data_IF_412583687626
#
_entry.id   IF_412583687626
#
_cell.length_a   1.000
_cell.length_b   1.000
_cell.length_c   1.000
_cell.angle_alpha   90.00
_cell.angle_beta   90.00
_cell.angle_gamma   90.00
#
_symmetry.space_group_name_H-M   'P 1'
#
loop_
_entity.id
_entity.type
_entity.pdbx_description
1 polymer ?
#
# COMPACT_ATOMS: atom_id res chain seq x y z
N UNK A 1 -3.52 -13.37 14.66
CA UNK A 1 -3.02 -13.01 13.45
C UNK A 1 -4.26 -12.36 12.78
N UNK A 2 -4.54 -11.51 11.54
CA UNK A 2 -5.19 -10.51 11.06
C UNK A 2 -5.70 -11.43 9.26
N UNK A 3 -6.52 -12.23 9.19
CA UNK A 3 -6.95 -12.70 7.95
C UNK A 3 -7.34 -11.41 6.93
N UNK A 4 -5.84 -11.23 6.06
CA UNK A 4 -6.24 -10.69 4.63
C UNK A 4 -6.88 -11.46 3.41
N UNK A 5 -7.22 -11.27 2.48
CA UNK A 5 -8.17 -11.63 1.76
C UNK A 5 -8.00 -10.21 0.08
N UNK A 6 -7.19 -11.06 -0.65
CA UNK A 6 -7.00 -10.34 -2.37
C UNK A 6 -8.02 -9.98 -2.72
N UNK A 7 -8.28 -8.22 -2.84
CA UNK A 7 -9.78 -7.80 -3.39
C UNK A 7 -9.60 -7.59 -5.01
N UNK A 8 -8.42 -6.86 -5.57
CA UNK A 8 -7.84 -6.70 -6.23
C UNK A 8 -6.81 -6.26 -7.05
N UNK A 9 -5.84 -6.48 -8.12
CA UNK A 9 -5.01 -6.29 -8.27
C UNK A 9 -5.15 -6.06 -9.81
N UNK A 10 -4.29 -3.88 -10.22
CA UNK A 10 -4.52 -3.84 -10.90
C UNK A 10 -3.12 -3.69 -11.44
N UNK A 11 -2.52 -3.64 -12.84
CA UNK A 11 -1.50 -3.35 -13.61
C UNK A 11 -1.28 -2.14 -14.26
N UNK A 12 -0.45 -1.27 -14.61
CA UNK A 12 -0.25 -0.50 -15.22
C UNK A 12 0.91 -0.54 -15.61
N UNK A 13 0.81 -0.23 -17.31
CA UNK A 13 2.22 -0.68 -17.83
C UNK A 13 2.56 1.00 -18.17
N UNK A 14 4.09 0.72 -18.05
CA UNK A 14 4.98 1.94 -18.01
C UNK A 14 6.25 2.11 -19.09
N UNK A 15 6.32 3.52 -19.06
CA UNK A 15 7.59 3.57 -20.18
C UNK A 15 8.56 2.52 -20.59
N UNK A 16 9.05 2.31 -21.44
CA UNK A 16 9.93 1.17 -21.77
C UNK A 16 11.49 1.45 -21.14
N UNK A 17 11.38 -0.01 -20.84
CA UNK A 17 12.88 0.12 -19.45
C UNK A 17 12.42 0.42 -17.83
N UNK A 18 10.99 0.12 -17.52
CA UNK A 18 10.95 0.28 -15.82
C UNK A 18 9.63 -0.73 -16.28
N UNK A 19 9.97 -1.84 -14.26
CA UNK A 19 9.16 -2.76 -13.68
C UNK A 19 7.63 -2.33 -13.82
N UNK A 20 6.71 -3.36 -14.45
CA UNK A 20 4.88 -2.57 -13.72
C UNK A 20 4.23 -2.24 -12.35
N UNK A 21 3.87 -1.03 -13.09
CA UNK A 21 3.23 -0.79 -11.26
C UNK A 21 2.21 -1.09 -10.99
N UNK A 22 1.84 -1.65 -10.02
CA UNK A 22 0.68 -2.63 -9.63
C UNK A 22 0.12 -1.84 -8.35
N UNK A 23 -1.21 -1.67 -8.02
CA UNK A 23 -2.17 -1.34 -7.73
C UNK A 23 -2.84 -2.51 -6.51
N UNK A 24 -2.72 -3.11 -5.73
CA UNK A 24 -3.15 -4.23 -5.03
C UNK A 24 -4.03 -4.06 -3.96
N UNK A 25 -5.47 -4.23 -3.50
CA UNK A 25 -6.63 -3.90 -2.62
C UNK A 25 -6.51 -5.36 -2.15
N UNK A 26 -6.36 -5.37 -0.70
CA UNK A 26 -6.71 -6.07 0.15
C UNK A 26 -7.69 -5.71 1.52
N UNK A 27 -9.05 -6.93 1.56
CA UNK A 27 -9.88 -6.88 2.62
C UNK A 27 -8.98 -7.41 3.98
N UNK A 28 -8.96 -6.76 5.10
CA UNK A 28 -9.11 -7.30 6.44
C UNK A 28 -10.43 -7.49 7.17
N UNK A 29 -10.10 -8.78 7.70
CA UNK A 29 -11.28 -9.63 8.05
C UNK A 29 -11.31 -9.68 9.60
N UNK A 30 -12.05 -9.30 10.46
CA UNK A 30 -12.11 -9.20 11.55
C UNK A 30 -13.32 -10.07 12.05
N UNK A 31 -13.60 -10.93 12.74
CA UNK A 31 -14.71 -11.80 13.33
C UNK A 31 -15.84 -12.07 12.17
N UNK A 32 -15.29 -12.36 11.15
CA UNK A 32 -15.67 -13.38 10.15
C UNK A 32 -16.70 -11.71 9.13
N UNK A 33 -16.31 -10.90 9.26
CA UNK A 33 -16.59 -9.30 8.30
C UNK A 33 -15.68 -8.35 8.18
N UNK A 34 -15.86 -8.06 7.15
CA UNK A 34 -14.71 -7.27 6.36
C UNK A 34 -14.90 -6.20 7.53
N UNK A 35 -13.32 -5.27 8.06
CA UNK A 35 -13.39 -4.47 9.09
C UNK A 35 -12.26 -3.05 8.71
N UNK A 36 -11.93 -3.57 7.32
CA UNK A 36 -10.75 -2.82 6.97
C UNK A 36 -10.52 -3.17 5.21
N UNK A 37 -9.69 -1.81 4.26
CA UNK A 37 -8.66 -2.52 3.46
C UNK A 37 -7.45 -1.33 3.46
N UNK A 38 -6.43 -2.30 2.56
CA UNK A 38 -5.27 -1.80 2.33
C UNK A 38 -5.15 -1.77 0.75
N UNK A 39 -4.37 -0.43 0.45
CA UNK A 39 -4.82 -0.30 -0.81
C UNK A 39 -3.42 -0.09 -0.52
N UNK A 40 -2.22 -0.58 -1.62
CA UNK A 40 -0.66 -0.76 -1.54
C UNK A 40 -0.57 -0.72 -3.74
N UNK A 41 0.60 0.48 -3.64
CA UNK A 41 0.73 0.71 -4.96
C UNK A 41 2.06 0.22 -4.88
N UNK A 42 2.66 0.07 -5.62
CA UNK A 42 3.83 -1.06 -5.38
C UNK A 42 4.55 -0.76 -7.59
N UNK A 43 6.03 -0.68 -7.18
CA UNK A 43 6.63 -1.16 -8.70
C UNK A 43 8.19 -1.54 -8.34
N UNK A 44 8.49 -2.72 -8.55
CA UNK A 44 9.86 -3.66 -8.45
C UNK A 44 9.87 -3.82 -6.94
N UNK A 45 10.81 -2.95 -6.12
CA UNK A 45 11.15 -3.15 -5.41
C UNK A 45 10.47 -1.85 -4.32
N UNK A 46 10.36 -1.22 -4.93
CA UNK A 46 9.45 0.26 -4.13
C UNK A 46 8.25 0.35 -3.96
N UNK A 47 7.42 0.61 -2.62
CA UNK A 47 6.21 0.81 -2.71
C UNK A 47 5.68 2.49 -2.63
N UNK A 48 5.27 2.95 -3.27
CA UNK A 48 5.09 4.00 -3.51
C UNK A 48 4.14 4.75 -2.67
N UNK A 49 2.49 4.02 -2.35
CA UNK A 49 1.79 4.40 -1.48
C UNK A 49 1.14 3.25 -0.75
N UNK A 50 1.10 3.15 0.65
CA UNK A 50 0.27 2.06 1.38
C UNK A 50 -1.13 3.26 2.43
N UNK A 51 -2.36 2.65 1.68
CA UNK A 51 -3.11 3.37 2.28
C UNK A 51 -3.81 1.97 3.30
N UNK A 52 -4.20 2.02 4.56
CA UNK A 52 -5.60 1.61 5.53
C UNK A 52 -6.28 2.72 5.93
N UNK A 53 -7.63 1.68 5.39
CA UNK A 53 -8.95 2.19 5.49
C UNK A 53 -9.90 1.55 7.04
N UNK A 54 -10.01 1.73 7.81
CA UNK A 54 -10.82 1.50 8.51
C UNK A 54 -11.95 1.34 8.29
N UNK A 55 -13.06 0.20 8.37
CA UNK A 55 -14.39 0.74 7.49
C UNK A 55 -15.39 0.50 8.78
N UNK A 56 -14.60 0.03 9.58
CA UNK A 56 -15.71 0.19 10.31
C UNK A 56 -16.06 2.02 11.30
N UNK A 57 -14.85 2.44 11.20
CA UNK A 57 -15.24 4.17 11.71
C UNK A 57 -15.01 4.76 10.66
N UNK A 58 -14.33 4.76 9.28
CA UNK A 58 -13.90 5.13 8.44
C UNK A 58 -12.33 6.24 8.42
N UNK A 59 -11.68 6.05 9.50
CA UNK A 59 -10.21 6.39 9.92
C UNK A 59 -9.10 5.69 8.88
N UNK A 60 -8.67 6.81 8.04
CA UNK A 60 -7.47 6.22 7.22
C UNK A 60 -6.11 6.61 7.76
N UNK A 61 -5.24 5.60 7.70
CA UNK A 61 -3.71 5.98 7.54
C UNK A 61 -3.24 5.58 6.36
N UNK A 62 -2.48 7.08 6.08
CA UNK A 62 -1.64 6.32 4.99
C UNK A 62 -0.26 6.60 5.24
N UNK A 63 0.45 5.92 4.51
CA UNK A 63 2.13 6.06 4.11
C UNK A 63 2.67 6.20 2.90
N UNK A 64 3.39 7.17 2.28
CA UNK A 64 3.41 7.82 0.61
C UNK A 64 5.50 7.40 1.29
N UNK A 65 5.95 7.24 -0.33
CA UNK A 65 7.52 6.91 -0.61
C UNK A 65 7.50 8.61 0.01
N UNK A 66 8.69 8.66 0.54
CA UNK A 66 9.41 10.10 0.74
C UNK A 66 10.61 9.71 0.48
N UNK A 67 11.38 9.92 -0.91
CA UNK A 67 12.55 9.76 -1.52
C UNK A 67 13.49 10.73 -0.52
N UNK A 68 13.18 12.19 -0.57
CA UNK A 68 14.03 13.13 0.49
C UNK A 68 14.47 12.62 2.03
N UNK A 69 13.54 12.19 2.60
CA UNK A 69 13.93 11.48 3.59
C UNK A 69 15.41 10.34 3.37
N UNK A 70 15.46 10.15 2.48
CA UNK A 70 16.95 9.29 2.07
C UNK A 70 18.26 10.08 2.35
N UNK A 71 19.05 10.07 3.19
CA UNK A 71 20.43 10.56 3.17
C UNK A 71 21.72 9.82 3.37
N UNK A 72 22.79 10.62 3.05
CA UNK A 72 24.07 9.50 3.10
C UNK A 72 24.20 8.95 4.14
N UNK A 73 23.97 9.60 5.49
CA UNK A 73 23.56 8.53 6.90
C UNK A 73 22.89 7.66 7.13
N UNK A 74 21.66 7.49 6.59
CA UNK A 74 20.18 6.83 6.26
C UNK A 74 19.15 7.90 6.27
N UNK A 75 17.91 6.91 7.04
CA UNK A 75 16.62 7.44 6.22
C UNK A 75 16.65 8.85 7.84
N UNK A 76 15.75 9.89 7.56
CA UNK A 76 15.73 10.94 8.43
C UNK A 76 14.23 11.39 7.83
N UNK A 77 13.49 10.80 8.56
CA UNK A 77 11.45 10.64 8.82
C UNK A 77 11.14 12.24 9.17
N UNK A 78 10.73 12.87 8.71
CA UNK A 78 10.07 14.36 9.81
C UNK A 78 8.52 13.50 9.83
#
# INVERSE_FOLDING_TARGET
MIPLVLRSSEATDMPEGRPWEFTTVWQEVVDGRISGEYQITSQGARIYDFVYTNLRNGKTVAFTQDDAAWQPDGCRWQ
#
